data_IF_295725909333
#
_entry.id   IF_295725909333
#
_cell.length_a   1.000
_cell.length_b   1.000
_cell.length_c   1.000
_cell.angle_alpha   90.00
_cell.angle_beta   90.00
_cell.angle_gamma   90.00
#
_symmetry.space_group_name_H-M   'P 1'
#
loop_
_entity.id
_entity.type
_entity.pdbx_description
1 polymer ?
#
# COMPACT_ATOMS: atom_id res chain seq x y z
N UNK A 1 7.58 16.20 -4.31
CA UNK A 1 8.79 16.50 -3.29
C UNK A 1 9.32 17.07 -4.17
N UNK A 2 9.55 18.53 -3.89
CA UNK A 2 10.43 19.62 -4.71
C UNK A 2 11.52 19.57 -3.95
N UNK A 3 12.75 19.62 -4.97
CA UNK A 3 13.86 19.69 -4.16
C UNK A 3 14.25 21.62 -3.83
N UNK A 4 14.25 21.42 -2.49
CA UNK A 4 14.26 22.56 -1.59
C UNK A 4 15.93 22.97 -1.67
N UNK A 5 16.92 22.09 -1.62
CA UNK A 5 17.96 21.86 -1.09
C UNK A 5 19.07 21.89 -2.37
N UNK A 6 18.57 21.97 -3.71
CA UNK A 6 19.50 20.84 -5.27
C UNK A 6 19.28 19.72 -4.93
N UNK A 7 19.03 19.13 -3.52
CA UNK A 7 19.39 17.70 -3.99
C UNK A 7 17.86 17.05 -4.65
N UNK A 8 17.80 16.48 -5.70
CA UNK A 8 17.10 15.57 -6.19
C UNK A 8 16.14 14.46 -5.09
N UNK A 9 14.76 14.29 -5.36
CA UNK A 9 14.17 13.39 -4.27
C UNK A 9 14.56 12.24 -5.31
N UNK A 10 15.28 10.91 -4.40
CA UNK A 10 15.39 9.59 -4.69
C UNK A 10 14.59 8.64 -4.22
N UNK A 11 14.15 6.87 -5.42
CA UNK A 11 13.38 6.24 -4.76
C UNK A 11 13.28 5.92 -2.93
N UNK A 12 14.26 6.11 -2.45
CA UNK A 12 14.69 5.87 -1.00
C UNK A 12 14.06 6.57 -0.30
N UNK A 13 14.11 8.21 -0.59
CA UNK A 13 13.56 9.42 -0.28
C UNK A 13 12.38 9.39 -0.02
N UNK A 14 11.72 9.10 -1.00
CA UNK A 14 10.14 8.53 -1.49
C UNK A 14 9.47 7.32 -0.46
N UNK A 15 10.22 6.58 -0.75
CA UNK A 15 9.27 4.74 0.14
C UNK A 15 9.85 5.74 1.86
N UNK A 16 11.06 6.14 1.97
CA UNK A 16 10.90 6.60 3.70
C UNK A 16 9.69 7.90 4.24
N UNK A 17 9.25 8.70 3.51
CA UNK A 17 8.58 9.38 3.48
C UNK A 17 7.31 8.50 3.53
N UNK A 18 6.72 8.19 2.22
CA UNK A 18 5.70 7.41 2.32
C UNK A 18 5.01 6.10 3.81
N UNK A 19 6.73 5.82 4.55
CA UNK A 19 6.48 4.50 5.43
C UNK A 19 6.38 5.95 6.76
N UNK A 20 6.59 6.35 6.83
CA UNK A 20 6.74 7.61 8.04
C UNK A 20 4.91 8.12 8.23
N UNK A 21 5.10 8.75 7.18
CA UNK A 21 3.04 8.92 6.63
C UNK A 21 2.39 7.97 6.85
N UNK A 22 2.21 6.89 6.51
CA UNK A 22 1.19 6.03 6.64
C UNK A 22 1.64 5.01 8.03
N UNK A 23 2.66 5.47 8.86
CA UNK A 23 2.71 4.99 10.61
C UNK A 23 2.11 6.56 10.97
N UNK A 24 2.24 7.03 11.00
CA UNK A 24 1.49 8.35 11.47
C UNK A 24 0.07 8.17 11.28
N UNK A 25 -0.62 7.30 10.50
CA UNK A 25 -1.53 7.40 10.15
C UNK A 25 -2.33 8.56 9.06
N UNK A 26 -1.25 9.14 8.04
CA UNK A 26 -1.75 10.20 7.36
C UNK A 26 -1.55 9.65 5.97
N UNK A 27 -2.35 8.29 6.07
CA UNK A 27 -2.66 7.80 4.44
C UNK A 27 -3.09 8.30 3.39
N UNK A 28 -3.77 9.35 3.40
CA UNK A 28 -4.65 10.01 2.26
C UNK A 28 -2.90 11.02 1.63
N UNK A 29 -2.32 11.57 2.85
CA UNK A 29 -0.55 12.35 2.59
C UNK A 29 0.02 10.79 1.71
N UNK A 30 0.15 10.22 2.21
CA UNK A 30 1.23 8.87 1.86
C UNK A 30 0.44 8.48 0.27
N UNK A 31 -0.89 8.39 -0.20
CA UNK A 31 -1.35 7.77 -1.36
C UNK A 31 -1.08 9.27 -2.15
N UNK A 32 -1.48 9.97 -1.52
CA UNK A 32 -1.08 11.09 -2.91
C UNK A 32 0.58 11.34 -2.82
N UNK A 33 1.74 11.05 -1.82
CA UNK A 33 2.90 11.27 -2.29
C UNK A 33 3.27 10.10 -3.38
N UNK A 34 2.97 8.56 -2.63
CA UNK A 34 3.01 8.07 -3.69
C UNK A 34 2.99 8.16 -5.44
N UNK A 35 1.25 8.66 -5.61
CA UNK A 35 1.16 9.01 -6.59
C UNK A 35 1.36 10.64 -7.24
N UNK A 36 2.69 11.09 -6.39
CA UNK A 36 3.49 11.99 -7.02
C UNK A 36 4.99 11.64 -7.41
N UNK A 37 5.22 10.10 -7.70
CA UNK A 37 6.47 9.56 -7.89
C UNK A 37 6.76 9.85 -9.13
N UNK A 38 8.13 10.31 -9.17
CA UNK A 38 8.24 10.44 -11.17
C UNK A 38 8.54 8.97 -11.69
N UNK A 39 8.50 7.97 -10.49
CA UNK A 39 8.92 6.87 -11.15
C UNK A 39 7.46 5.40 -10.76
N UNK A 40 7.79 4.27 -11.10
CA UNK A 40 6.90 3.37 -10.82
C UNK A 40 7.42 2.92 -9.20
N UNK A 41 5.94 3.12 -8.36
CA UNK A 41 6.08 2.49 -7.01
C UNK A 41 6.32 1.18 -6.59
N UNK A 42 7.21 0.52 -5.90
CA UNK A 42 7.57 -0.75 -6.23
C UNK A 42 6.47 -1.71 -5.01
N UNK A 43 6.91 -2.94 -4.69
CA UNK A 43 6.37 -3.42 -3.40
C UNK A 43 6.59 -2.83 -2.40
N UNK A 44 7.48 -2.35 -1.91
CA UNK A 44 7.87 -1.52 -0.67
C UNK A 44 7.07 -0.84 -0.56
N UNK A 45 7.09 0.10 -1.30
CA UNK A 45 6.03 1.74 -1.18
C UNK A 45 4.74 1.07 -0.76
N UNK A 46 3.77 0.39 -1.94
CA UNK A 46 2.66 -0.40 -1.55
C UNK A 46 2.82 -0.86 -0.27
N UNK A 47 3.47 -1.97 -0.07
CA UNK A 47 3.29 -2.79 1.45
C UNK A 47 3.34 -2.02 2.77
N UNK A 48 3.92 -0.80 3.00
CA UNK A 48 4.63 0.53 3.92
C UNK A 48 2.72 0.97 3.64
N UNK A 49 2.33 1.69 2.60
CA UNK A 49 1.00 2.27 2.77
C UNK A 49 0.02 1.26 3.44
N UNK A 50 -0.01 -0.07 3.13
CA UNK A 50 -1.13 -1.00 3.03
C UNK A 50 -1.13 -1.53 4.56
N UNK A 51 -0.06 -1.51 5.32
CA UNK A 51 0.35 -2.14 6.63
C UNK A 51 -0.35 -0.98 8.10
N UNK A 52 -0.81 0.36 7.43
CA UNK A 52 -1.13 1.47 8.16
C UNK A 52 -2.42 1.62 8.04
N UNK A 53 -3.18 0.89 7.10
CA UNK A 53 -4.41 1.22 6.93
C UNK A 53 -5.81 0.40 7.66
N UNK A 54 -5.69 1.22 8.87
CA UNK A 54 -6.80 0.26 9.84
C UNK A 54 -7.89 0.75 10.03
N UNK A 55 -8.51 2.11 9.07
CA UNK A 55 -9.82 2.38 9.84
C UNK A 55 -10.91 2.61 8.31
N UNK A 56 -12.07 2.72 8.31
CA UNK A 56 -13.08 2.68 7.13
C UNK A 56 -13.08 3.95 6.42
N UNK A 57 -12.64 4.42 6.18
CA UNK A 57 -11.81 5.33 5.30
C UNK A 57 -10.73 5.17 4.88
N UNK A 58 -10.01 4.44 5.08
CA UNK A 58 -8.72 3.89 4.44
C UNK A 58 -9.23 2.18 3.96
N UNK A 59 -9.94 1.89 4.01
CA UNK A 59 -10.44 0.58 3.68
C UNK A 59 -10.24 0.53 2.07
N UNK A 60 -10.56 1.86 1.78
CA UNK A 60 -10.57 2.32 -0.19
C UNK A 60 -9.24 2.19 -0.63
N UNK A 61 -7.97 2.80 0.54
CA UNK A 61 -6.36 2.81 0.29
C UNK A 61 -5.93 1.65 0.42
N UNK A 62 -6.40 1.11 1.37
CA UNK A 62 -6.05 0.03 1.50
C UNK A 62 -5.91 -1.50 0.22
N UNK A 63 -7.43 -1.55 0.02
CA UNK A 63 -7.53 -2.30 -1.37
C UNK A 63 -6.69 -2.04 -2.36
N UNK A 64 -6.48 -0.69 -2.61
CA UNK A 64 -5.91 0.18 -4.17
C UNK A 64 -4.64 -0.85 -4.17
N UNK A 65 -3.97 -0.66 -2.36
CA UNK A 65 -2.79 -0.73 -2.12
C UNK A 65 -2.28 -2.44 -2.02
N UNK A 66 -3.41 -3.31 -1.92
CA UNK A 66 -3.12 -4.51 -1.60
C UNK A 66 -3.31 -4.66 -4.06
N UNK A 67 -4.10 -4.52 -4.26
CA UNK A 67 -4.71 -4.93 -5.53
C UNK A 67 -3.80 -4.07 -6.45
N UNK A 68 -2.65 -3.61 -6.31
CA UNK A 68 -1.25 -3.54 -6.52
C UNK A 68 -0.13 -4.13 -6.62
N UNK A 69 -0.03 -4.84 -5.56
CA UNK A 69 0.63 -5.71 -4.66
C UNK A 69 0.65 -7.41 -5.59
N UNK A 70 -0.62 -7.50 -5.94
CA UNK A 70 -0.80 -8.70 -6.40
C UNK A 70 -0.76 -8.78 -7.74
N UNK A 71 -0.99 -7.29 -8.33
CA UNK A 71 -1.06 -7.38 -10.08
C UNK A 71 0.66 -7.12 -9.98
N UNK A 72 1.78 -7.19 -9.56
CA UNK A 72 3.10 -7.10 -9.20
C UNK A 72 3.45 -8.53 -9.20
N UNK A 73 2.68 -9.42 -8.87
CA UNK A 73 2.81 -10.86 -8.27
C UNK A 73 3.86 -11.00 -7.36
N UNK A 74 3.69 -10.16 -6.23
CA UNK A 74 4.79 -9.93 -4.95
C UNK A 74 4.68 -11.13 -4.48
N UNK A 75 5.58 -11.84 -4.21
CA UNK A 75 6.02 -13.23 -3.33
C UNK A 75 6.05 -13.07 -2.09
N UNK A 76 5.46 -11.93 -1.42
CA UNK A 76 5.10 -11.52 0.09
C UNK A 76 3.25 -11.83 0.24
N UNK A 77 3.43 -13.17 1.10
CA UNK A 77 1.99 -13.35 1.46
C UNK A 77 1.29 -11.85 2.32
N UNK A 78 2.13 -11.41 2.93
CA UNK A 78 1.75 -9.86 3.62
C UNK A 78 0.56 -9.49 2.78
N UNK A 79 0.49 -9.08 1.87
CA UNK A 79 -0.70 -7.86 1.24
C UNK A 79 -2.04 -8.71 1.05
N UNK A 80 -2.15 -10.57 0.30
CA UNK A 80 -2.80 -11.20 0.95
C UNK A 80 -3.50 -11.24 2.03
N UNK A 81 -3.04 -11.42 2.72
CA UNK A 81 -3.48 -11.72 4.31
C UNK A 81 -4.01 -10.24 5.26
N UNK A 82 -3.56 -9.01 4.26
CA UNK A 82 -4.18 -8.11 4.81
C UNK A 82 -5.44 -7.37 4.17
N UNK A 83 -5.59 -8.06 3.00
CA UNK A 83 -7.17 -8.10 2.41
C UNK A 83 -7.94 -8.76 3.33
N UNK A 84 -7.55 -10.48 3.74
CA UNK A 84 -8.35 -11.04 4.37
C UNK A 84 -8.73 -10.30 5.47
N UNK A 85 -7.86 -10.02 6.12
CA UNK A 85 -8.36 -9.08 7.54
C UNK A 85 -9.00 -7.91 7.21
N UNK A 86 -8.80 -6.71 6.44
CA UNK A 86 -10.02 -5.87 5.97
C UNK A 86 -10.89 -6.28 5.89
N UNK A 87 -11.31 -7.31 4.52
CA UNK A 87 -12.97 -7.66 4.32
C UNK A 87 -13.48 -8.69 5.06
N UNK A 88 -12.86 -8.85 6.01
CA UNK A 88 -13.32 -10.32 7.23
C UNK A 88 -13.47 -9.10 8.51
N UNK A 89 -13.08 -7.78 8.39
CA UNK A 89 -13.36 -6.75 9.65
C UNK A 89 -14.49 -6.17 9.24
N UNK A 90 -14.78 -6.23 8.03
CA UNK A 90 -15.93 -5.22 7.22
C UNK A 90 -17.52 -6.17 7.22
N UNK A 91 -17.57 -7.33 7.73
CA UNK A 91 -18.06 -8.76 7.89
C UNK A 91 -18.51 -8.95 6.02
N UNK A 92 -17.36 -8.35 5.12
CA UNK A 92 -17.79 -8.53 3.68
C UNK A 92 -17.12 -10.10 3.40
N UNK A 93 -17.52 -11.11 3.86
CA UNK A 93 -16.62 -11.94 3.29
C UNK A 93 -16.66 -12.78 1.92
N UNK A 94 -16.18 -11.98 0.65
CA UNK A 94 -16.04 -11.92 -0.44
C UNK A 94 -15.26 -13.27 -1.05
N UNK A 95 -16.51 -14.24 -1.05
CA UNK A 95 -16.11 -15.61 -1.43
C UNK A 95 -14.51 -15.80 -2.05
N UNK A 96 -13.63 -16.22 -0.81
CA UNK A 96 -12.39 -16.49 -0.84
C UNK A 96 -11.85 -18.06 -1.94
N UNK A 97 -12.64 -18.24 -3.06
CA UNK A 97 -12.76 -19.84 -3.35
C UNK A 97 -11.52 -19.86 -4.55
N UNK A 98 -11.18 -18.55 -4.95
CA UNK A 98 -10.22 -18.43 -6.29
C UNK A 98 -8.93 -17.90 -5.84
N UNK A 99 -8.52 -17.70 -4.22
CA UNK A 99 -7.22 -17.58 -4.04
C UNK A 99 -6.13 -18.89 -3.72
N UNK A 100 -6.96 -20.35 -3.89
CA UNK A 100 -5.98 -21.38 -3.18
C UNK A 100 -6.25 -22.10 -4.45
N UNK A 101 -5.97 -22.13 -5.65
CA UNK A 101 -5.25 -22.90 -7.01
C UNK A 101 -4.76 -22.92 -8.05
N UNK A 102 -3.51 -23.00 -7.35
CA UNK A 102 -2.05 -22.85 -8.29
C UNK A 102 -0.61 -23.92 -7.57
N UNK A 103 -1.22 -24.60 -6.92
CA UNK A 103 -0.23 -25.50 -6.78
C UNK A 103 0.40 -26.26 -7.77
#
# INVERSE_FOLDING_TARGET
MNPIYGIKPEKGHYGCMVDLLSRLGLVVEAEKLVSSMPFEPDSVVWTSLLNDCKAEPKFDIAQRAADKLIKAKSRDPGPYLQLISLHGSEGRWVHTENVYIGA
#
